data_IF_994483377493
#
_entry.id   IF_994483377493
#
_cell.length_a   1.000
_cell.length_b   1.000
_cell.length_c   1.000
_cell.angle_alpha   90.00
_cell.angle_beta   90.00
_cell.angle_gamma   90.00
#
_symmetry.space_group_name_H-M   'P 1'
#
loop_
_entity.id
_entity.type
_entity.pdbx_description
1 polymer ?
#
# COMPACT_ATOMS: atom_id res chain seq x y z
N UNK A 1 21.60 5.02 -9.05
CA UNK A 1 20.99 6.00 -10.10
C UNK A 1 19.67 5.77 -9.00
N UNK A 2 19.04 7.23 -9.24
CA UNK A 2 17.58 7.64 -8.84
C UNK A 2 16.68 7.98 -9.81
N UNK A 3 15.30 7.16 -10.38
CA UNK A 3 14.23 7.38 -10.76
C UNK A 3 12.57 7.46 -10.14
N UNK A 4 12.19 8.49 -10.77
CA UNK A 4 10.63 8.55 -9.88
C UNK A 4 9.81 8.83 -10.97
N UNK A 5 8.53 8.23 -9.91
CA UNK A 5 7.12 7.73 -10.81
C UNK A 5 6.41 8.54 -10.13
N UNK A 6 5.71 9.67 -10.44
CA UNK A 6 4.63 10.09 -9.90
C UNK A 6 3.26 10.44 -10.70
N UNK A 7 2.24 11.01 -10.04
CA UNK A 7 0.77 11.27 -10.39
C UNK A 7 1.36 12.07 -12.15
N UNK A 8 1.84 12.75 -11.76
CA UNK A 8 2.93 14.15 -12.55
C UNK A 8 3.82 13.44 -13.77
N UNK A 9 4.33 12.49 -13.61
CA UNK A 9 5.28 11.54 -14.80
C UNK A 9 4.19 11.32 -16.34
N UNK A 10 4.71 11.92 -17.30
CA UNK A 10 3.63 11.68 -18.37
C UNK A 10 4.18 10.60 -19.07
N UNK A 11 5.37 10.25 -18.99
CA UNK A 11 6.04 9.09 -19.84
C UNK A 11 6.72 8.03 -18.71
N UNK A 12 5.55 7.13 -18.04
CA UNK A 12 5.31 6.35 -17.36
C UNK A 12 6.45 5.53 -17.31
N UNK A 13 6.37 4.83 -18.70
CA UNK A 13 7.21 3.67 -19.31
C UNK A 13 8.44 3.56 -18.86
N UNK A 14 9.03 4.95 -19.40
CA UNK A 14 10.41 5.54 -19.50
C UNK A 14 10.96 5.02 -17.93
N UNK A 15 10.46 5.51 -16.79
CA UNK A 15 11.49 5.21 -15.59
C UNK A 15 11.21 3.73 -15.08
N UNK A 16 10.17 3.19 -15.55
CA UNK A 16 10.14 1.18 -15.13
C UNK A 16 10.86 0.90 -16.23
N UNK A 17 10.72 1.03 -17.08
CA UNK A 17 11.73 0.25 -17.97
C UNK A 17 13.44 0.39 -17.77
N UNK A 18 13.51 1.81 -17.57
CA UNK A 18 15.06 1.91 -16.83
C UNK A 18 15.25 0.91 -15.57
N UNK A 19 14.13 1.38 -14.54
CA UNK A 19 14.73 0.02 -13.46
C UNK A 19 14.60 -0.94 -13.00
N UNK A 20 13.73 -1.36 -14.34
CA UNK A 20 13.70 -3.00 -14.51
C UNK A 20 14.85 -3.42 -15.59
N UNK A 21 15.78 -2.79 -15.63
CA UNK A 21 16.94 -3.11 -17.02
C UNK A 21 18.28 -2.59 -15.96
N UNK A 22 18.03 -2.18 -14.82
CA UNK A 22 19.30 -1.48 -14.49
C UNK A 22 19.80 -2.82 -14.23
N UNK A 23 21.21 -2.91 -14.22
CA UNK A 23 22.28 -3.86 -13.37
C UNK A 23 23.27 -3.10 -12.36
N UNK A 24 22.76 -2.29 -12.04
CA UNK A 24 23.37 -1.47 -10.98
C UNK A 24 22.65 -1.21 -9.50
N UNK A 25 23.01 -0.18 -8.89
CA UNK A 25 22.41 0.14 -7.90
C UNK A 25 21.51 1.01 -8.16
N UNK A 26 20.23 1.25 -8.12
CA UNK A 26 19.22 1.56 -8.22
C UNK A 26 17.81 1.95 -7.07
N UNK A 27 17.11 3.75 -7.33
CA UNK A 27 16.37 3.36 -6.38
C UNK A 27 15.19 3.72 -7.19
N UNK A 28 13.64 3.65 -7.10
CA UNK A 28 12.40 4.44 -7.83
C UNK A 28 11.90 5.04 -6.26
N UNK A 29 11.75 6.04 -6.69
CA UNK A 29 10.85 6.82 -5.88
C UNK A 29 9.50 6.79 -6.81
N UNK A 30 8.31 6.40 -5.81
CA UNK A 30 7.13 6.28 -6.42
C UNK A 30 6.43 6.98 -5.39
N UNK A 31 5.36 7.44 -5.90
CA UNK A 31 4.04 7.80 -4.82
C UNK A 31 3.02 6.65 -5.01
N UNK A 32 2.64 6.45 -3.85
CA UNK A 32 1.50 5.26 -3.64
C UNK A 32 0.72 5.23 -4.68
N UNK A 33 -0.10 6.76 -5.09
CA UNK A 33 -0.99 6.46 -5.99
C UNK A 33 -0.32 5.85 -7.42
N UNK A 34 0.60 6.42 -7.93
CA UNK A 34 1.22 6.07 -9.19
C UNK A 34 1.98 4.54 -8.89
N UNK A 35 2.31 4.38 -7.61
CA UNK A 35 2.69 2.78 -7.73
C UNK A 35 1.45 1.73 -7.69
N UNK A 36 0.15 2.02 -7.28
CA UNK A 36 -1.16 1.31 -7.31
C UNK A 36 -2.01 1.12 -9.03
N UNK A 37 -0.94 2.07 -9.76
CA UNK A 37 -2.02 2.38 -11.15
C UNK A 37 -0.82 1.57 -11.95
N UNK A 38 -0.87 0.46 -12.38
CA UNK A 38 -0.68 -0.31 -13.44
C UNK A 38 0.66 -0.59 -13.60
N UNK A 39 1.91 -0.28 -12.88
CA UNK A 39 3.23 -0.22 -13.18
C UNK A 39 3.57 -2.04 -12.69
N UNK A 40 4.66 -2.15 -12.73
CA UNK A 40 5.58 -3.48 -12.80
C UNK A 40 6.94 -3.49 -11.98
N UNK A 41 7.17 -3.19 -10.98
CA UNK A 41 8.52 -2.98 -10.08
C UNK A 41 8.77 -4.22 -9.92
N UNK A 42 9.40 -5.48 -10.84
CA UNK A 42 9.59 -6.85 -10.14
C UNK A 42 11.41 -6.91 -10.13
N UNK A 43 11.90 -5.40 -9.97
CA UNK A 43 13.45 -5.79 -10.00
C UNK A 43 13.78 -5.46 -8.92
N UNK A 44 13.22 -4.49 -7.85
CA UNK A 44 12.84 -4.07 -6.33
C UNK A 44 12.62 -5.25 -5.37
N UNK A 45 14.49 -5.41 -4.69
CA UNK A 45 14.49 -6.27 -3.69
C UNK A 45 13.92 -5.47 -2.58
N UNK A 46 14.06 -4.70 -2.27
CA UNK A 46 13.35 -4.31 -1.19
C UNK A 46 12.49 -2.87 -1.41
N UNK A 47 11.24 -2.69 -0.70
CA UNK A 47 10.39 -1.98 -0.86
C UNK A 47 10.23 -1.10 0.60
N UNK A 48 9.79 0.06 0.31
CA UNK A 48 9.76 1.05 1.95
C UNK A 48 8.89 1.26 1.63
N UNK A 49 7.58 2.08 2.33
CA UNK A 49 6.57 2.40 2.43
C UNK A 49 7.04 3.22 4.04
N UNK A 50 6.64 4.83 3.16
CA UNK A 50 7.49 5.06 4.02
C UNK A 50 6.01 5.58 4.76
N UNK A 51 5.00 6.07 4.80
CA UNK A 51 3.96 7.18 5.41
C UNK A 51 2.63 5.82 5.51
N UNK A 52 1.93 5.25 6.46
CA UNK A 52 1.02 4.49 6.45
C UNK A 52 0.08 5.20 5.68
N UNK A 53 -0.77 4.74 4.59
CA UNK A 53 -2.15 4.81 4.03
C UNK A 53 -3.54 4.34 4.59
N UNK A 54 -4.40 5.12 4.94
CA UNK A 54 -5.64 4.76 5.84
C UNK A 54 -6.36 3.70 5.15
N UNK A 55 -6.18 3.30 3.88
CA UNK A 55 -6.26 2.24 3.32
C UNK A 55 -5.52 0.80 2.46
N UNK A 56 -5.62 0.29 3.64
CA UNK A 56 -4.89 -1.07 3.47
C UNK A 56 -4.62 -1.70 2.34
N UNK A 57 -5.69 -1.85 1.12
CA UNK A 57 -6.32 -2.55 0.06
C UNK A 57 -4.85 -1.66 -0.90
N UNK A 58 -4.58 -0.55 -0.80
CA UNK A 58 -3.83 0.08 -1.65
C UNK A 58 -2.32 0.43 -1.48
N UNK A 59 -2.19 -0.17 -0.34
CA UNK A 59 -0.77 -0.37 0.51
C UNK A 59 -0.46 -2.02 -0.38
N UNK A 60 -1.05 -2.98 -0.13
CA UNK A 60 -1.15 -4.12 -0.58
C UNK A 60 -0.80 -4.43 -1.99
N UNK A 61 -2.05 -3.65 -2.91
CA UNK A 61 -2.13 -3.46 -4.17
C UNK A 61 -0.29 -3.07 -4.62
N UNK A 62 -0.04 -1.88 -4.23
CA UNK A 62 1.14 -1.53 -4.42
C UNK A 62 2.85 -2.16 -4.27
N UNK A 63 2.67 -3.19 -2.96
CA UNK A 63 3.02 -4.14 -2.62
C UNK A 63 3.34 -5.23 -3.54
N UNK A 64 2.28 -5.60 -3.79
CA UNK A 64 2.03 -6.31 -5.34
C UNK A 64 2.50 -6.31 -6.29
N UNK A 65 2.79 -4.75 -6.96
CA UNK A 65 3.59 -4.52 -8.02
C UNK A 65 4.71 -4.74 -8.05
N UNK A 66 5.76 -4.81 -6.23
CA UNK A 66 7.26 -5.35 -6.73
C UNK A 66 7.17 -6.78 -6.30
N UNK A 67 6.05 -7.28 -5.41
CA UNK A 67 5.86 -8.42 -5.21
C UNK A 67 5.72 -9.80 -5.94
N UNK A 68 6.18 -9.56 -6.92
CA UNK A 68 5.39 -11.07 -8.13
C UNK A 68 5.87 -12.14 -7.99
N UNK A 69 4.99 -13.23 -8.55
CA UNK A 69 5.05 -14.62 -8.13
C UNK A 69 5.91 -15.05 -9.18
N UNK A 70 7.03 -15.90 -8.64
CA UNK A 70 8.21 -17.07 -9.56
C UNK A 70 9.36 -15.97 -9.60
N UNK A 71 10.15 -14.71 -8.96
CA UNK A 71 11.22 -14.64 -8.47
C UNK A 71 12.18 -15.48 -7.49
N UNK A 72 13.46 -14.84 -8.17
CA UNK A 72 14.23 -16.37 -7.49
C UNK A 72 14.71 -15.61 -6.41
N UNK A 73 14.75 -13.95 -6.25
CA UNK A 73 15.53 -13.74 -4.73
C UNK A 73 13.76 -12.94 -3.91
N UNK A 74 14.08 -13.12 -3.01
CA UNK A 74 13.39 -12.61 -1.79
C UNK A 74 12.83 -11.37 -1.80
N UNK A 75 11.91 -10.84 -1.96
CA UNK A 75 11.33 -9.17 -1.80
C UNK A 75 11.15 -8.89 0.01
N UNK A 76 12.07 -7.77 0.40
CA UNK A 76 11.75 -7.61 1.72
C UNK A 76 10.55 -6.10 1.79
N UNK A 77 9.76 -6.13 2.57
CA UNK A 77 8.84 -4.97 2.76
C UNK A 77 9.36 -4.30 3.91
N UNK A 78 9.29 -3.24 4.10
CA UNK A 78 9.44 -2.56 5.46
C UNK A 78 8.40 -1.33 5.40
N UNK A 79 7.75 -1.09 6.47
CA UNK A 79 6.68 -0.08 6.93
C UNK A 79 6.67 0.52 8.14
N UNK A 80 7.35 1.90 7.83
CA UNK A 80 8.20 2.51 8.68
C UNK A 80 6.54 3.21 9.37
N UNK A 81 6.75 3.61 10.22
CA UNK A 81 6.02 3.82 11.12
C UNK A 81 6.27 4.74 12.38
N UNK A 82 6.28 6.12 12.48
CA UNK A 82 6.73 7.24 13.25
C UNK A 82 6.19 6.82 14.93
N UNK A 83 6.85 6.62 15.86
CA UNK A 83 6.33 6.48 17.70
C UNK A 83 5.51 7.57 18.34
N UNK A 84 4.60 7.49 18.79
CA UNK A 84 3.99 8.77 19.24
C UNK A 84 3.49 9.87 18.70
N UNK A 85 3.40 9.26 16.93
CA UNK A 85 2.90 10.43 16.11
C UNK A 85 1.26 9.64 15.94
N UNK A 86 0.53 10.79 14.58
CA UNK A 86 -0.67 10.34 14.23
C UNK A 86 -0.48 8.84 13.34
N UNK A 87 0.42 8.38 12.99
CA UNK A 87 0.82 7.53 11.88
C UNK A 87 0.37 5.98 12.72
N UNK A 88 1.07 6.12 14.46
CA UNK A 88 0.29 4.84 14.81
C UNK A 88 -1.32 4.43 14.87
N UNK A 89 -1.68 5.35 15.03
CA UNK A 89 -3.35 5.67 15.06
C UNK A 89 -3.63 5.36 13.78
N UNK A 90 -3.24 5.29 12.37
CA UNK A 90 -3.55 4.95 11.37
C UNK A 90 -3.35 3.43 11.21
N UNK A 91 -2.09 3.11 11.66
CA UNK A 91 -1.82 1.88 11.56
C UNK A 91 -2.79 0.97 11.89
N UNK A 92 -3.23 1.42 13.94
CA UNK A 92 -4.09 0.73 14.27
C UNK A 92 -5.51 0.24 13.54
N UNK A 93 -5.97 1.79 12.89
CA UNK A 93 -7.40 1.54 12.11
C UNK A 93 -7.00 0.46 10.63
N UNK A 94 -5.58 0.77 10.22
CA UNK A 94 -5.29 -0.54 9.31
C UNK A 94 -5.79 -1.70 9.95
N UNK A 95 -5.24 -2.45 10.86
CA UNK A 95 -5.31 -3.35 11.59
C UNK A 95 -6.41 -3.85 12.10
N UNK A 96 -7.34 -3.05 12.69
CA UNK A 96 -9.33 -2.86 12.97
C UNK A 96 -9.23 -3.46 11.52
N UNK A 97 -9.63 -2.48 10.58
CA UNK A 97 -10.57 -2.66 9.06
C UNK A 97 -10.12 -3.81 8.63
N UNK A 98 -8.61 -4.18 8.82
CA UNK A 98 -8.17 -6.05 7.99
C UNK A 98 -8.65 -6.71 8.86
N UNK A 99 -8.94 -7.05 10.52
CA UNK A 99 -9.25 -7.98 10.96
C UNK A 99 -11.04 -7.83 10.95
N UNK A 100 -11.69 -6.97 11.01
CA UNK A 100 -13.61 -6.52 10.83
C UNK A 100 -13.32 -7.15 9.31
N UNK A 101 -12.82 -6.80 7.91
CA UNK A 101 -12.77 -7.50 7.19
C UNK A 101 -12.76 -9.01 6.38
N UNK A 102 -11.66 -9.80 7.75
CA UNK A 102 -11.75 -10.80 7.67
C UNK A 102 -12.29 -11.53 8.49
N UNK A 103 -13.11 -10.78 10.01
CA UNK A 103 -14.58 -11.54 10.39
C UNK A 103 -16.04 -11.76 9.27
N UNK A 104 -16.04 -10.21 8.83
CA UNK A 104 -17.05 -10.35 7.72
C UNK A 104 -16.66 -11.72 6.82
N UNK A 105 -15.54 -11.82 6.22
CA UNK A 105 -15.52 -12.73 5.02
C UNK A 105 -14.97 -14.18 5.10
N UNK A 106 -14.45 -14.03 6.90
CA UNK A 106 -15.15 -15.47 7.65
C UNK A 106 -16.39 -16.03 7.63
N UNK A 107 -17.20 -14.90 7.86
CA UNK A 107 -18.83 -15.20 8.51
C UNK A 107 -19.91 -15.37 7.42
N UNK A 108 -18.77 -14.95 6.00
CA UNK A 108 -19.71 -15.04 4.85
C UNK A 108 -19.31 -15.91 4.03
N UNK A 109 -20.55 -17.22 3.88
CA UNK A 109 -20.39 -18.01 3.24
C UNK A 109 -21.95 -17.95 1.95
N UNK A 110 -22.55 -16.22 2.59
CA UNK A 110 -23.24 -15.77 1.44
C UNK A 110 -23.32 -13.70 1.44
N UNK A 111 -23.13 -13.51 0.46
CA UNK A 111 -22.48 -12.13 0.79
C UNK A 111 -23.52 -10.99 0.48
N UNK A 112 -24.75 -10.80 1.38
CA UNK A 112 -26.08 -10.25 1.55
C UNK A 112 -25.44 -9.09 3.03
N UNK A 113 -24.79 -9.41 3.43
CA UNK A 113 -24.69 -8.56 4.95
C UNK A 113 -23.75 -7.64 5.02
N UNK A 114 -22.75 -6.92 3.64
CA UNK A 114 -21.96 -6.07 3.78
C UNK A 114 -22.75 -4.53 3.78
N UNK A 115 -23.79 -4.04 3.80
CA UNK A 115 -24.17 -2.58 3.98
C UNK A 115 -24.40 -2.77 5.37
N UNK A 116 -25.01 -3.58 6.11
CA UNK A 116 -25.13 -3.67 7.71
C UNK A 116 -24.10 -3.27 8.46
N UNK A 117 -22.96 -3.01 8.70
CA UNK A 117 -21.95 -3.04 8.88
C UNK A 117 -21.05 -1.56 8.56
N UNK A 118 -21.49 -0.46 7.58
CA UNK A 118 -20.46 0.33 7.82
C UNK A 118 -21.73 1.63 8.38
N UNK A 119 -22.22 1.33 9.62
CA UNK A 119 -22.58 2.53 10.37
C UNK A 119 -21.80 3.50 10.85
N UNK A 120 -20.48 3.29 10.83
CA UNK A 120 -19.22 3.79 12.20
C UNK A 120 -18.51 4.74 11.30
N UNK A 121 -18.77 5.15 10.14
CA UNK A 121 -18.03 6.25 9.44
C UNK A 121 -18.89 7.75 10.27
N UNK A 122 -19.57 7.40 10.93
CA UNK A 122 -20.03 8.78 12.10
C UNK A 122 -19.18 8.93 13.01
N UNK A 123 -18.98 7.80 13.52
CA UNK A 123 -18.09 7.93 14.64
C UNK A 123 -16.24 8.51 14.53
N UNK A 124 -16.01 8.24 13.35
CA UNK A 124 -14.69 8.67 13.16
C UNK A 124 -14.80 10.16 13.14
N UNK A 125 -15.87 11.10 12.64
CA UNK A 125 -16.21 12.35 12.60
C UNK A 125 -16.54 12.85 13.60
N UNK A 126 -17.09 12.40 15.05
CA UNK A 126 -17.76 13.13 16.03
C UNK A 126 -16.83 12.76 17.43
N UNK A 127 -15.94 12.73 17.50
CA UNK A 127 -15.10 12.43 18.33
C UNK A 127 -13.99 14.19 18.62
N UNK A 128 -14.62 15.27 18.94
CA UNK A 128 -14.54 16.15 19.65
C UNK A 128 -13.67 16.04 20.57
N UNK A 129 -12.63 17.18 20.42
CA UNK A 129 -12.36 17.40 21.90
C UNK A 129 -12.06 16.49 23.11
N UNK A 130 -11.06 15.95 23.42
CA UNK A 130 -10.20 16.02 25.01
C UNK A 130 -9.10 15.88 24.83
#
# INVERSE_FOLDING_TARGET
QILELTGSTRDRSLPVETFESSDGPTVMLASLKAAGLGVTLKSADYVFLMDPWWNPAVEEQAIDRAHRLGRVKPSFIYRLVAQGTIEERVRNLQIEKKETFQKIIGEIEKPTGLVDHFSSLKDLIELKEN
#
